data_IF_698754672163
#
_entry.id   IF_698754672163
#
_cell.length_a   1.000
_cell.length_b   1.000
_cell.length_c   1.000
_cell.angle_alpha   90.00
_cell.angle_beta   90.00
_cell.angle_gamma   90.00
#
_symmetry.space_group_name_H-M   'P 1'
#
loop_
_entity.id
_entity.type
_entity.pdbx_description
1 polymer ?
#
# COMPACT_ATOMS: atom_id res chain seq x y z
N UNK A 1 -18.55 23.50 7.02
CA UNK A 1 -19.15 22.62 6.22
C UNK A 1 -18.42 22.10 5.66
N UNK A 2 -17.45 22.11 4.77
CA UNK A 2 -16.34 21.35 4.29
C UNK A 2 -15.53 20.26 5.00
N UNK A 3 -15.60 20.50 6.44
CA UNK A 3 -14.90 19.95 7.51
C UNK A 3 -15.87 19.34 8.33
N UNK A 4 -17.07 19.70 8.88
CA UNK A 4 -18.04 19.13 9.15
C UNK A 4 -18.54 17.35 9.27
N UNK A 5 -18.04 16.58 10.23
CA UNK A 5 -18.17 15.06 10.39
C UNK A 5 -17.31 14.40 9.46
N UNK A 6 -15.61 15.59 8.94
CA UNK A 6 -14.58 15.10 8.86
C UNK A 6 -13.57 13.72 9.79
N UNK A 7 -14.33 14.10 11.20
CA UNK A 7 -13.07 13.37 11.77
C UNK A 7 -14.16 12.13 12.42
N UNK A 8 -15.49 11.90 11.46
CA UNK A 8 -16.39 10.74 12.22
C UNK A 8 -15.60 9.95 10.94
N UNK A 9 -15.35 10.57 9.52
CA UNK A 9 -15.09 10.22 8.20
C UNK A 9 -14.00 9.18 8.58
N UNK A 10 -13.05 10.06 8.88
CA UNK A 10 -11.34 9.43 9.33
C UNK A 10 -11.91 8.60 10.38
N UNK A 11 -12.58 8.39 11.26
CA UNK A 11 -12.52 7.41 12.65
C UNK A 11 -13.64 6.22 11.66
N UNK A 12 -14.43 6.24 10.68
CA UNK A 12 -14.69 5.36 10.04
C UNK A 12 -13.91 5.04 9.29
N UNK A 13 -12.96 5.25 8.06
CA UNK A 13 -12.11 4.89 7.29
C UNK A 13 -11.27 4.22 8.36
N UNK A 14 -10.56 4.39 8.87
CA UNK A 14 -10.10 3.90 9.82
C UNK A 14 -9.87 2.45 10.47
N UNK A 15 -11.65 2.81 11.41
CA UNK A 15 -11.73 0.89 12.12
C UNK A 15 -12.45 0.23 10.89
N UNK A 16 -13.13 0.84 9.78
CA UNK A 16 -13.82 0.14 8.21
C UNK A 16 -12.03 -1.09 7.72
N UNK A 17 -11.25 0.33 7.54
CA UNK A 17 -10.51 -0.56 6.57
C UNK A 17 -9.15 -1.33 7.29
N UNK A 18 -9.11 -0.96 8.51
CA UNK A 18 -8.55 -1.81 9.72
C UNK A 18 -9.02 -3.22 10.16
N UNK A 19 -10.64 -3.09 10.42
CA UNK A 19 -10.76 -4.52 10.60
C UNK A 19 -11.00 -4.93 9.64
N UNK A 20 -11.55 -4.66 8.11
CA UNK A 20 -11.49 -5.43 6.98
C UNK A 20 -10.57 -6.29 6.62
N UNK A 21 -9.09 -5.18 6.54
CA UNK A 21 -7.61 -5.82 6.79
C UNK A 21 -7.50 -6.84 7.29
N UNK A 22 -7.46 -6.96 8.84
CA UNK A 22 -7.62 -7.96 9.86
C UNK A 22 -8.49 -8.93 9.20
N UNK A 23 -9.16 -8.82 9.02
CA UNK A 23 -10.29 -10.40 8.59
C UNK A 23 -10.09 -10.88 7.26
N UNK A 24 -9.47 -9.79 6.23
CA UNK A 24 -9.47 -10.87 5.14
C UNK A 24 -7.75 -11.24 5.30
N UNK A 25 -7.04 -10.68 5.63
CA UNK A 25 -5.67 -11.30 6.58
C UNK A 25 -5.78 -12.74 6.69
N UNK A 26 -6.65 -12.50 8.03
CA UNK A 26 -7.17 -13.79 8.49
C UNK A 26 -7.42 -15.32 7.35
N UNK A 27 -8.07 -14.77 6.89
CA UNK A 27 -9.41 -15.62 5.75
C UNK A 27 -7.96 -16.06 4.66
N UNK A 28 -7.51 -15.06 4.60
CA UNK A 28 -6.21 -15.61 3.29
C UNK A 28 -5.16 -16.90 4.31
N UNK A 29 -4.74 -16.44 5.08
CA UNK A 29 -3.79 -17.44 6.00
C UNK A 29 -4.18 -18.48 6.18
N UNK A 30 -5.82 -18.39 6.62
CA UNK A 30 -6.56 -19.88 6.59
C UNK A 30 -6.74 -20.89 5.79
N UNK A 31 -6.89 -20.23 3.96
CA UNK A 31 -6.88 -20.67 2.62
C UNK A 31 -5.25 -21.34 2.35
N UNK A 32 -4.55 -20.33 2.90
CA UNK A 32 -2.73 -20.53 2.03
C UNK A 32 -2.21 -21.44 3.13
N UNK A 33 -2.81 -21.61 3.94
CA UNK A 33 -1.81 -22.57 5.01
C UNK A 33 -0.80 -21.71 5.17
N UNK A 34 -0.49 -20.68 5.36
CA UNK A 34 0.18 -19.69 5.84
C UNK A 34 0.33 -19.24 7.33
N UNK A 35 0.99 -19.57 7.98
CA UNK A 35 1.33 -19.01 9.39
C UNK A 35 1.74 -17.52 9.52
N UNK A 36 1.68 -16.52 11.38
CA UNK A 36 1.92 -15.51 11.20
C UNK A 36 3.11 -15.65 11.20
N UNK A 37 3.89 -15.11 10.09
CA UNK A 37 5.77 -14.70 10.34
C UNK A 37 5.65 -13.57 10.86
N UNK A 38 6.76 -12.95 11.77
CA UNK A 38 7.27 -11.66 11.78
C UNK A 38 7.50 -11.69 10.43
N UNK A 39 6.99 -10.39 9.76
CA UNK A 39 7.71 -9.64 8.42
C UNK A 39 9.45 -9.38 8.74
N UNK A 40 10.33 -10.67 8.59
CA UNK A 40 11.54 -10.50 9.21
C UNK A 40 12.32 -11.00 7.30
N UNK A 41 13.47 -10.01 6.73
CA UNK A 41 14.00 -10.62 5.31
C UNK A 41 14.36 -12.51 5.48
N UNK A 42 14.05 -12.82 4.50
CA UNK A 42 14.70 -14.29 4.58
C UNK A 42 15.70 -14.46 4.45
N UNK A 43 16.45 -13.42 3.96
CA UNK A 43 17.75 -13.25 4.43
C UNK A 43 18.52 -11.96 4.21
N UNK A 44 20.01 -12.10 4.08
CA UNK A 44 20.45 -10.39 4.21
C UNK A 44 20.75 -10.06 2.86
N UNK A 45 20.33 -10.76 1.82
CA UNK A 45 20.23 -9.95 0.97
C UNK A 45 19.36 -9.30 0.17
N UNK A 46 17.87 -10.36 0.88
CA UNK A 46 16.87 -9.56 0.93
C UNK A 46 16.73 -7.89 1.64
N UNK A 47 17.10 -8.46 2.83
CA UNK A 47 17.12 -7.17 4.21
C UNK A 47 18.40 -5.95 3.25
N UNK A 48 19.14 -6.22 1.98
CA UNK A 48 19.89 -5.33 1.64
C UNK A 48 19.25 -4.54 0.52
N UNK A 49 18.48 -5.17 -0.33
CA UNK A 49 17.57 -4.82 -1.24
C UNK A 49 16.22 -4.00 -0.62
N UNK A 50 15.53 -4.41 0.21
CA UNK A 50 14.31 -3.68 0.73
C UNK A 50 14.70 -2.51 1.49
N UNK A 51 15.56 -2.18 2.45
CA UNK A 51 16.72 -1.41 2.53
C UNK A 51 16.99 -0.15 1.62
N UNK A 52 17.56 -0.81 0.74
CA UNK A 52 17.75 0.08 -0.51
C UNK A 52 16.77 0.72 -1.30
N UNK A 53 15.42 -0.16 -1.57
CA UNK A 53 14.42 0.27 -2.26
C UNK A 53 13.04 1.09 -1.63
N UNK A 54 13.38 0.50 0.26
CA UNK A 54 12.48 1.38 0.69
C UNK A 54 13.32 3.09 0.82
N UNK A 55 14.18 3.32 1.17
CA UNK A 55 15.20 4.37 1.66
C UNK A 55 15.35 4.93 0.57
N UNK A 56 15.00 4.37 -1.07
CA UNK A 56 15.50 5.39 -2.54
C UNK A 56 14.26 5.70 -3.04
N UNK A 57 12.80 4.92 -2.59
CA UNK A 57 12.26 5.31 -2.70
C UNK A 57 11.21 6.44 -2.08
N UNK A 58 11.57 6.60 -0.80
CA UNK A 58 11.04 7.25 0.07
C UNK A 58 11.94 8.90 -0.20
N UNK A 59 13.08 9.11 -0.81
CA UNK A 59 14.49 9.87 -1.16
C UNK A 59 13.36 10.45 -2.52
N UNK A 60 13.46 9.49 -3.46
CA UNK A 60 12.30 9.94 -4.63
C UNK A 60 11.64 10.70 -4.65
N UNK A 61 10.38 10.21 -3.98
CA UNK A 61 8.90 10.40 -3.65
C UNK A 61 9.31 11.97 -2.64
N UNK A 62 10.15 12.17 -1.55
CA UNK A 62 10.45 13.00 -1.52
C UNK A 62 10.44 14.48 -2.14
N UNK A 63 11.97 13.85 -3.18
CA UNK A 63 12.46 14.94 -4.04
C UNK A 63 10.78 15.59 -5.30
N UNK A 64 10.57 14.37 -5.67
CA UNK A 64 9.25 14.59 -6.72
C UNK A 64 8.58 15.56 -6.23
N UNK A 65 8.13 15.28 -5.04
CA UNK A 65 7.29 16.01 -4.05
C UNK A 65 7.93 17.47 -4.07
N UNK A 66 8.33 17.81 -3.89
CA UNK A 66 8.79 19.34 -4.26
C UNK A 66 8.53 20.01 -5.58
N UNK A 67 8.21 18.95 -6.51
CA UNK A 67 7.69 19.39 -7.90
C UNK A 67 6.24 19.82 -7.58
N UNK A 68 5.70 19.67 -6.87
CA UNK A 68 4.24 19.89 -6.76
C UNK A 68 4.14 21.40 -6.48
N UNK A 69 5.15 21.91 -5.86
CA UNK A 69 5.17 23.40 -5.25
C UNK A 69 5.55 23.94 -6.78
N UNK A 70 5.94 23.53 -7.76
CA UNK A 70 6.04 24.24 -9.20
C UNK A 70 5.15 24.18 -10.00
N UNK A 71 4.81 22.72 -10.06
CA UNK A 71 3.80 22.40 -11.05
C UNK A 71 2.37 21.64 -10.80
N UNK A 72 1.84 22.59 -9.84
CA UNK A 72 0.75 22.54 -9.18
C UNK A 72 -0.03 20.80 -9.02
N UNK A 73 -1.19 20.56 -8.96
CA UNK A 73 -1.91 19.99 -9.01
C UNK A 73 -1.59 18.89 -10.43
N UNK A 74 -1.46 19.05 -11.38
CA UNK A 74 -0.88 17.39 -12.11
C UNK A 74 0.66 16.95 -12.07
N UNK A 75 1.39 17.54 -10.96
CA UNK A 75 2.58 17.01 -10.32
C UNK A 75 2.01 15.94 -9.49
N UNK A 76 0.80 16.02 -8.53
CA UNK A 76 0.34 15.20 -7.66
C UNK A 76 -0.02 13.78 -8.37
N UNK A 77 -0.51 14.00 -9.96
CA UNK A 77 -0.47 12.55 -10.25
C UNK A 77 0.42 11.67 -10.45
N UNK A 78 1.26 12.56 -10.89
CA UNK A 78 2.75 11.76 -11.02
C UNK A 78 3.35 11.14 -9.86
N UNK A 79 3.31 11.99 -8.73
CA UNK A 79 4.08 11.07 -7.73
C UNK A 79 3.16 10.53 -7.22
N UNK A 80 1.97 10.61 -7.26
CA UNK A 80 0.63 9.15 -6.61
C UNK A 80 0.81 7.82 -7.72
N UNK A 81 1.12 8.25 -8.83
CA UNK A 81 1.76 7.26 -10.01
C UNK A 81 2.91 6.63 -9.53
N UNK A 82 3.97 7.18 -9.35
CA UNK A 82 5.17 6.82 -8.90
C UNK A 82 4.83 6.07 -7.22
N UNK A 83 4.40 6.68 -6.48
CA UNK A 83 4.15 5.97 -5.43
C UNK A 83 3.99 4.33 -5.80
N UNK A 84 2.66 4.08 -6.13
CA UNK A 84 2.33 3.41 -6.92
C UNK A 84 3.11 2.29 -7.39
N UNK A 85 3.69 2.48 -7.94
CA UNK A 85 5.04 1.87 -8.89
C UNK A 85 5.98 1.55 -8.22
N UNK A 86 6.65 1.97 -6.98
CA UNK A 86 7.45 1.67 -6.29
C UNK A 86 7.08 1.05 -5.18
N UNK A 87 5.60 0.86 -4.92
CA UNK A 87 5.45 0.43 -3.73
C UNK A 87 4.90 -1.25 -4.18
N UNK A 88 4.43 -1.38 -5.72
CA UNK A 88 4.63 -2.82 -6.41
C UNK A 88 5.72 -3.31 -6.62
N UNK A 89 6.72 -2.51 -6.77
CA UNK A 89 8.22 -3.01 -6.86
C UNK A 89 8.40 -3.25 -5.49
N UNK A 90 8.26 -3.05 -4.51
CA UNK A 90 8.90 -3.39 -3.23
C UNK A 90 7.81 -4.50 -3.02
N UNK A 91 6.47 -5.15 -3.14
CA UNK A 91 5.84 -6.09 -3.22
C UNK A 91 6.43 -7.14 -4.26
N UNK A 92 6.97 -6.82 -5.40
CA UNK A 92 6.89 -8.09 -5.87
C UNK A 92 8.78 -8.41 -5.89
N UNK A 93 9.36 -7.33 -4.88
CA UNK A 93 10.95 -8.05 -5.04
C UNK A 93 10.69 -8.77 -3.84
N UNK A 94 9.78 -8.50 -2.40
CA UNK A 94 9.62 -9.52 -1.25
C UNK A 94 8.86 -11.06 -1.95
N UNK A 95 7.92 -10.57 -2.63
CA UNK A 95 7.46 -12.10 -3.43
C UNK A 95 8.43 -12.96 -3.88
N UNK A 96 9.25 -11.85 -4.50
CA UNK A 96 10.18 -12.72 -5.40
C UNK A 96 11.17 -13.63 -4.42
N UNK A 97 11.64 -13.20 -3.64
CA UNK A 97 12.47 -13.63 -2.68
C UNK A 97 11.82 -14.67 -1.84
N UNK A 98 10.62 -14.93 -1.43
CA UNK A 98 9.29 -15.39 -0.76
C UNK A 98 9.72 -16.61 -1.48
N UNK A 99 9.00 -16.44 -3.30
CA UNK A 99 8.84 -17.86 -4.14
C UNK A 99 9.92 -18.37 -4.33
N UNK A 100 11.41 -18.11 -3.90
CA UNK A 100 12.93 -18.41 -3.76
C UNK A 100 13.44 -19.19 -2.81
N UNK A 101 13.43 -18.80 -1.44
CA UNK A 101 13.69 -19.00 -0.12
C UNK A 101 12.93 -19.47 1.09
N UNK A 102 11.52 -18.98 0.90
CA UNK A 102 10.75 -19.31 2.19
C UNK A 102 10.24 -20.92 1.42
N UNK A 103 10.03 -20.99 3.09
CA UNK A 103 9.92 -22.70 3.68
C UNK A 103 8.74 -22.90 3.03
N UNK A 104 7.46 -21.83 3.51
CA UNK A 104 5.86 -22.58 2.41
C UNK A 104 5.99 -21.96 1.00
N UNK A 105 5.76 -22.86 0.37
CA UNK A 105 5.89 -22.26 -1.37
C UNK A 105 4.39 -21.45 -1.18
N UNK A 106 3.42 -21.44 -0.38
CA UNK A 106 1.97 -20.19 -0.42
C UNK A 106 2.84 -19.10 -0.15
N UNK A 107 3.53 -18.88 0.67
CA UNK A 107 4.31 -17.31 1.31
C UNK A 107 3.95 -15.94 0.41
N UNK A 108 4.54 -16.39 -0.66
CA UNK A 108 4.47 -15.21 -1.74
C UNK A 108 3.43 -15.18 -2.42
N UNK A 109 2.41 -15.88 -2.94
CA UNK A 109 0.76 -16.28 -2.97
C UNK A 109 0.15 -15.41 -1.65
N UNK A 110 0.39 -15.15 -0.42
CA UNK A 110 0.06 -14.55 0.68
C UNK A 110 0.58 -12.93 0.50
N UNK A 111 1.87 -12.69 -0.04
CA UNK A 111 2.33 -11.31 0.48
C UNK A 111 1.74 -10.85 -1.03
N UNK A 112 1.42 -11.59 -1.98
CA UNK A 112 1.31 -10.51 -3.32
C UNK A 112 -0.73 -10.73 -3.24
N UNK A 113 -0.98 -11.66 -2.66
CA UNK A 113 -2.83 -11.39 -2.32
C UNK A 113 -3.18 -10.04 -1.29
N UNK A 114 -2.34 -10.38 -0.03
CA UNK A 114 -2.56 -8.91 1.10
C UNK A 114 -2.35 -7.90 0.73
N UNK A 115 -1.59 -8.00 -0.32
CA UNK A 115 -1.15 -6.26 -0.83
C UNK A 115 -2.32 -5.69 -1.85
N UNK A 116 -2.77 -6.65 -3.06
CA UNK A 116 -3.81 -6.55 -3.64
C UNK A 116 -5.16 -6.05 -2.67
N UNK A 117 -5.33 -7.19 -2.12
CA UNK A 117 -6.98 -7.26 -1.25
C UNK A 117 -6.38 -5.60 -0.41
N UNK A 118 -5.79 -5.52 0.37
CA UNK A 118 -5.51 -4.27 1.23
C UNK A 118 -5.69 -3.08 0.70
N UNK A 119 -4.72 -2.64 -0.56
CA UNK A 119 -5.07 -1.88 -1.67
C UNK A 119 -6.57 -1.73 -2.21
N UNK A 120 -7.37 -2.53 -2.57
CA UNK A 120 -8.76 -2.57 -3.16
C UNK A 120 -9.28 -2.15 -1.84
N UNK A 121 -8.89 -2.90 -0.38
CA UNK A 121 -10.05 -2.12 0.46
C UNK A 121 -9.99 -0.90 1.47
N UNK A 122 -8.78 -0.36 1.27
CA UNK A 122 -8.42 1.27 1.66
C UNK A 122 -8.84 1.75 -0.09
N UNK A 123 -8.97 1.16 -0.87
CA UNK A 123 -9.40 2.52 -2.38
C UNK A 123 -10.87 2.43 -2.14
N UNK A 124 -12.17 0.94 -1.53
CA UNK A 124 -12.95 1.01 -1.97
C UNK A 124 -13.51 2.49 -0.42
N UNK A 125 -12.88 2.00 0.67
CA UNK A 125 -13.10 2.85 1.91
C UNK A 125 -13.20 4.12 1.71
N UNK A 126 -12.01 4.63 0.62
CA UNK A 126 -11.50 6.01 0.34
C UNK A 126 -12.00 6.26 -0.56
N UNK A 127 -12.82 5.97 -1.51
CA UNK A 127 -13.84 6.06 -2.64
C UNK A 127 -15.41 6.74 -1.84
N UNK A 128 -15.51 5.72 -0.77
CA UNK A 128 -16.75 5.45 -0.48
C UNK A 128 -16.96 7.19 1.14
N UNK A 129 -15.99 7.07 1.62
CA UNK A 129 -15.87 8.11 2.69
C UNK A 129 -15.78 9.70 2.40
N UNK A 130 -14.66 9.62 1.15
CA UNK A 130 -14.10 10.79 0.96
C UNK A 130 -14.09 10.90 -0.86
N UNK A 131 -15.70 10.99 -1.38
CA UNK A 131 -15.73 10.99 -2.76
C UNK A 131 -15.22 12.14 -3.44
N UNK A 132 -15.65 13.80 -2.68
CA UNK A 132 -15.11 14.51 -2.70
C UNK A 132 -13.45 14.93 -2.99
N UNK A 133 -12.52 14.23 -2.35
CA UNK A 133 -11.54 14.72 -1.70
C UNK A 133 -10.66 13.75 -3.31
N UNK A 134 -11.42 12.55 -3.70
CA UNK A 134 -10.77 11.59 -4.58
C UNK A 134 -11.53 12.45 -6.61
N UNK A 135 -12.29 13.11 -6.20
CA UNK A 135 -13.06 13.64 -7.80
C UNK A 135 -12.05 14.77 -7.60
N UNK A 136 -11.49 15.51 -6.82
CA UNK A 136 -10.65 16.41 -6.86
C UNK A 136 -9.28 16.20 -7.07
N UNK A 137 -8.88 15.43 -6.42
CA UNK A 137 -7.38 14.35 -6.66
C UNK A 137 -7.01 14.46 -8.39
N UNK A 138 -8.51 13.19 -8.79
CA UNK A 138 -8.40 12.75 -9.71
C UNK A 138 -8.83 14.20 -10.92
N UNK A 139 -9.21 15.03 -11.15
CA UNK A 139 -9.36 16.50 -11.79
C UNK A 139 -10.38 16.17 -12.72
N UNK A 140 -11.23 15.35 -11.84
CA UNK A 140 -12.91 14.97 -12.86
C UNK A 140 -13.56 16.00 -12.77
N UNK A 141 -13.54 16.95 -13.28
CA UNK A 141 -14.67 18.18 -12.83
C UNK A 141 -16.38 17.53 -14.16
#
# INVERSE_FOLDING_TARGET
MLFDGIAYQIFLFALGSGSSIYLMNLFLRKILGVEKKKAKPINDLHKKWENRLSIGSAILIFCMSMAVIKYGPTASLIIFGLTVVMGVAQVMLRAGFEKKHAENPNDYLFTILEALTNVTILMIFGFSLFPDFITFMLNIY
#
